data_IF_026812514771
#
_entry.id   IF_026812514771
#
_cell.length_a   1.000
_cell.length_b   1.000
_cell.length_c   1.000
_cell.angle_alpha   90.00
_cell.angle_beta   90.00
_cell.angle_gamma   90.00
#
_symmetry.space_group_name_H-M   'P 1'
#
loop_
_entity.id
_entity.type
_entity.pdbx_description
1 polymer ?
#
# COMPACT_ATOMS: atom_id res chain seq x y z
N UNK A 1 -7.86 18.94 19.37
CA UNK A 1 -8.51 18.25 19.62
C UNK A 1 -7.93 16.77 19.36
N UNK A 2 -7.83 15.92 19.92
CA UNK A 2 -7.24 14.43 19.55
C UNK A 2 -8.30 13.73 19.60
N UNK A 3 -8.51 12.48 18.50
CA UNK A 3 -9.72 12.15 18.27
C UNK A 3 -9.39 10.44 19.20
N UNK A 4 -10.29 10.63 20.33
CA UNK A 4 -10.71 9.66 21.29
C UNK A 4 -10.09 8.06 21.11
N UNK A 5 -9.69 7.26 21.34
CA UNK A 5 -9.22 6.16 21.74
C UNK A 5 -10.53 4.95 21.34
N UNK A 6 -10.91 4.82 20.80
CA UNK A 6 -12.35 3.72 20.87
C UNK A 6 -11.66 2.34 20.65
N UNK A 7 -11.21 2.14 21.52
CA UNK A 7 -11.11 0.70 21.46
C UNK A 7 -11.07 -0.13 23.03
N UNK A 8 -12.63 -0.60 23.62
CA UNK A 8 -12.38 -1.16 24.78
C UNK A 8 -11.63 -2.09 24.52
N UNK A 9 -10.52 -2.53 24.96
CA UNK A 9 -9.77 -4.08 25.70
C UNK A 9 -10.78 -4.62 26.72
N UNK A 10 -11.65 -5.44 25.97
CA UNK A 10 -11.84 -6.79 26.71
C UNK A 10 -10.99 -7.74 26.47
N UNK A 11 -9.93 -8.29 27.52
CA UNK A 11 -9.42 -8.84 27.27
C UNK A 11 -9.10 -10.26 26.37
N UNK A 12 -8.78 -9.96 25.37
CA UNK A 12 -8.88 -11.28 24.51
C UNK A 12 -9.69 -11.36 23.37
N UNK A 13 -10.93 -10.41 23.36
CA UNK A 13 -11.98 -10.68 22.28
C UNK A 13 -11.58 -9.02 21.35
N UNK A 14 -11.41 -9.10 20.04
CA UNK A 14 -11.30 -7.98 19.33
C UNK A 14 -12.73 -7.79 18.11
N UNK A 15 -13.34 -7.24 17.73
CA UNK A 15 -14.55 -7.00 17.13
C UNK A 15 -14.04 -6.04 15.89
N UNK A 16 -13.82 -6.88 14.82
CA UNK A 16 -13.10 -5.93 12.94
C UNK A 16 -14.52 -5.81 12.60
N UNK A 17 -14.61 -4.24 12.40
CA UNK A 17 -15.25 -3.48 11.66
C UNK A 17 -15.29 -4.22 9.86
N UNK A 18 -16.52 -4.01 9.13
CA UNK A 18 -16.31 -3.77 7.66
C UNK A 18 -15.12 -2.85 7.61
N UNK A 19 -14.14 -2.75 6.02
CA UNK A 19 -13.21 -2.18 6.10
C UNK A 19 -12.23 -1.65 7.32
N UNK A 20 -11.99 -2.54 8.51
CA UNK A 20 -11.13 -2.75 9.65
C UNK A 20 -10.13 -4.11 8.98
N UNK A 21 -8.79 -3.57 9.43
CA UNK A 21 -7.90 -4.75 9.33
C UNK A 21 -7.70 -5.00 10.72
N UNK A 22 -6.60 -5.97 11.59
CA UNK A 22 -5.71 -6.51 12.40
C UNK A 22 -4.66 -6.73 12.22
N UNK A 23 -3.64 -6.63 12.76
CA UNK A 23 -2.65 -7.44 12.71
C UNK A 23 -2.00 -8.33 13.81
N UNK A 24 -1.96 -9.54 13.94
CA UNK A 24 -1.75 -10.51 14.77
C UNK A 24 -0.92 -11.71 14.50
N UNK A 25 0.46 -11.34 15.55
CA UNK A 25 2.03 -11.91 15.77
C UNK A 25 1.44 -13.08 16.21
N UNK A 26 1.55 -14.67 15.67
CA UNK A 26 1.97 -15.63 16.34
C UNK A 26 3.13 -16.25 16.95
N UNK A 27 3.41 -16.04 18.54
CA UNK A 27 4.39 -16.01 18.93
C UNK A 27 5.64 -17.61 18.86
N UNK A 28 4.67 -18.30 18.25
CA UNK A 28 5.31 -19.93 17.95
C UNK A 28 5.70 -20.02 16.65
N UNK A 29 5.23 -19.42 15.81
CA UNK A 29 5.94 -19.48 14.51
C UNK A 29 6.54 -17.86 14.28
N UNK A 30 6.39 -17.03 15.12
CA UNK A 30 6.94 -15.43 14.68
C UNK A 30 6.28 -15.14 13.49
N UNK A 31 5.03 -15.63 12.65
CA UNK A 31 4.78 -14.75 12.04
C UNK A 31 3.88 -13.42 12.31
N UNK A 32 3.49 -12.90 11.67
CA UNK A 32 2.69 -11.81 11.71
C UNK A 32 1.93 -11.97 10.25
N UNK A 33 0.29 -11.79 10.82
CA UNK A 33 -0.47 -11.96 9.47
C UNK A 33 -1.22 -10.98 9.49
N UNK A 34 -2.35 -10.64 8.57
CA UNK A 34 -3.54 -9.52 8.76
C UNK A 34 -4.81 -10.44 8.80
N UNK A 35 -5.58 -9.94 9.54
CA UNK A 35 -6.79 -10.02 9.99
C UNK A 35 -7.33 -8.94 9.28
N UNK A 36 -8.48 -9.32 8.22
CA UNK A 36 -9.63 -8.07 7.45
C UNK A 36 -10.89 -8.69 7.97
N UNK A 37 -12.09 -7.44 8.46
CA UNK A 37 -13.11 -7.77 8.46
C UNK A 37 -14.38 -7.97 7.90
N UNK A 38 -15.49 -8.21 7.79
CA UNK A 38 -16.07 -8.17 9.33
C UNK A 38 -16.30 -9.81 10.02
N UNK A 39 -15.61 -9.44 11.15
CA UNK A 39 -14.85 -10.87 11.99
C UNK A 39 -14.79 -10.47 13.81
N UNK A 40 -14.86 -11.12 14.24
CA UNK A 40 -14.79 -11.14 15.52
C UNK A 40 -13.39 -11.95 15.84
N UNK A 41 -12.56 -11.99 15.99
CA UNK A 41 -10.65 -12.08 16.40
C UNK A 41 -11.08 -12.79 18.18
N UNK A 42 -10.50 -13.70 18.28
CA UNK A 42 -10.37 -14.31 19.81
C UNK A 42 -8.91 -14.56 19.73
N UNK A 43 -8.02 -13.84 20.78
CA UNK A 43 -6.69 -13.71 20.85
C UNK A 43 -6.85 -15.30 21.88
N UNK A 44 -5.35 -15.70 20.66
CA UNK A 44 -5.20 -17.07 21.54
C UNK A 44 -4.27 -16.69 22.71
N UNK A 45 -3.73 -17.65 23.72
CA UNK A 45 -2.84 -17.42 24.17
C UNK A 45 -0.95 -16.64 24.03
N UNK A 46 -0.59 -17.38 22.57
CA UNK A 46 0.11 -17.53 21.81
C UNK A 46 0.10 -16.45 20.53
N UNK A 47 -0.67 -15.51 20.40
CA UNK A 47 -0.90 -14.62 19.83
C UNK A 47 -0.64 -13.41 20.51
N UNK A 48 -0.35 -12.46 19.78
CA UNK A 48 -0.21 -10.98 19.89
C UNK A 48 -0.80 -10.33 18.78
N UNK A 49 -1.75 -9.17 18.98
CA UNK A 49 -2.40 -8.44 18.40
C UNK A 49 -1.42 -7.25 18.74
N UNK A 50 -0.49 -6.58 17.58
CA UNK A 50 0.41 -5.83 17.06
C UNK A 50 -0.33 -4.15 16.97
N UNK A 51 -0.92 -4.43 15.84
CA UNK A 51 -1.78 -3.53 15.62
C UNK A 51 -3.62 -3.48 15.40
N UNK A 52 -4.19 -2.89 16.03
CA UNK A 52 -5.30 -2.79 17.06
C UNK A 52 -6.89 -2.54 15.36
N UNK A 53 -7.96 -2.07 15.36
CA UNK A 53 -8.47 -2.58 14.52
C UNK A 53 -8.56 -1.06 13.96
N UNK A 54 -7.55 -1.12 12.79
CA UNK A 54 -7.59 -0.13 12.01
C UNK A 54 -7.75 0.09 10.67
N UNK A 55 -8.47 1.50 10.50
CA UNK A 55 -9.21 1.77 8.79
C UNK A 55 -8.59 1.28 7.77
N UNK A 56 -8.83 0.49 7.15
CA UNK A 56 -8.31 -0.23 5.88
C UNK A 56 -8.52 1.63 4.82
N UNK A 57 -7.28 1.41 4.19
CA UNK A 57 -6.86 2.44 2.96
C UNK A 57 -8.20 2.52 2.42
N UNK A 58 -8.22 4.12 1.59
CA UNK A 58 -9.62 4.48 0.49
C UNK A 58 -8.77 5.62 0.04
N UNK A 59 -8.72 4.97 -1.42
CA UNK A 59 -8.17 5.76 -2.22
C UNK A 59 -9.28 6.39 -3.11
N UNK A 60 -9.83 7.92 -3.10
CA UNK A 60 -10.72 8.48 -4.12
C UNK A 60 -10.78 8.42 -5.45
N UNK A 61 -11.48 8.75 -6.19
CA UNK A 61 -11.07 8.56 -8.10
C UNK A 61 -9.94 10.07 -7.83
N UNK A 62 -9.33 9.82 -8.68
CA UNK A 62 -8.19 10.85 -8.82
C UNK A 62 -7.08 11.40 -7.85
N UNK A 63 -6.84 10.40 -6.98
CA UNK A 63 -6.01 10.15 -5.71
C UNK A 63 -5.05 8.66 -5.76
N UNK A 64 -3.79 8.93 -5.27
CA UNK A 64 -2.81 8.48 -5.42
C UNK A 64 -2.25 8.28 -3.84
N UNK A 65 -1.56 7.20 -3.54
CA UNK A 65 -0.86 7.35 -2.29
C UNK A 65 0.21 6.45 -2.21
N UNK A 66 1.55 6.58 -1.79
CA UNK A 66 2.99 6.24 -1.81
C UNK A 66 2.99 5.23 -0.78
N UNK A 67 3.48 3.72 -0.94
CA UNK A 67 3.05 3.10 -0.50
C UNK A 67 4.90 2.51 -0.29
N UNK A 68 5.58 2.49 1.06
CA UNK A 68 7.31 1.35 0.85
C UNK A 68 6.96 0.48 1.55
N UNK A 69 7.94 -0.50 1.14
CA UNK A 69 8.14 -1.82 1.41
C UNK A 69 6.63 -2.46 0.73
N UNK A 70 6.38 -2.61 -0.45
CA UNK A 70 5.38 -3.23 -0.94
C UNK A 70 5.53 -4.72 -1.04
N UNK A 71 3.97 -5.12 -0.95
CA UNK A 71 3.95 -6.75 -1.10
C UNK A 71 4.45 -6.89 -2.14
N UNK A 72 4.93 -8.16 -2.40
CA UNK A 72 5.80 -8.84 -3.62
C UNK A 72 4.20 -9.65 -4.10
N UNK A 73 3.96 -9.21 -5.68
CA UNK A 73 2.84 -9.81 -6.06
C UNK A 73 3.61 -10.77 -7.22
N UNK A 74 2.63 -12.32 -7.77
CA UNK A 74 2.75 -12.65 -8.58
C UNK A 74 2.29 -12.35 -10.11
N UNK A 75 2.55 -12.80 -10.76
CA UNK A 75 2.15 -12.49 -11.99
C UNK A 75 0.74 -12.57 -12.09
N UNK A 76 -0.32 -13.32 -11.88
CA UNK A 76 -1.34 -13.74 -11.61
C UNK A 76 -2.15 -12.20 -10.19
N UNK A 77 -1.45 -11.33 -10.01
CA UNK A 77 -1.50 -10.64 -9.04
C UNK A 77 -1.87 -11.13 -7.46
N UNK A 78 -1.49 -12.04 -7.26
CA UNK A 78 -1.57 -12.57 -5.81
C UNK A 78 -0.54 -12.53 -4.97
N UNK A 79 -0.58 -12.34 -3.83
CA UNK A 79 0.36 -12.12 -3.00
C UNK A 79 1.43 -13.56 -2.59
N UNK A 80 2.60 -13.28 -2.88
CA UNK A 80 3.52 -14.21 -2.35
C UNK A 80 3.89 -13.92 -0.85
N UNK A 81 4.29 -15.42 -0.33
CA UNK A 81 3.97 -15.43 0.58
C UNK A 81 5.16 -17.02 0.58
N UNK A 82 6.38 -17.03 1.90
CA UNK A 82 6.95 -17.87 2.51
C UNK A 82 6.81 -19.02 2.73
N UNK A 83 7.44 -20.35 2.78
CA UNK A 83 6.89 -21.40 3.41
C UNK A 83 6.30 -21.54 4.97
N UNK A 84 6.94 -20.24 5.41
CA UNK A 84 6.14 -19.68 6.84
C UNK A 84 4.64 -18.90 6.99
N UNK A 85 4.21 -19.13 5.83
CA UNK A 85 2.75 -18.40 5.89
C UNK A 85 3.26 -16.68 5.83
N UNK A 86 4.59 -15.90 5.67
CA UNK A 86 4.91 -14.38 5.98
C UNK A 86 4.77 -13.97 4.81
N UNK A 87 4.02 -12.88 4.70
CA UNK A 87 3.86 -12.39 3.13
C UNK A 87 5.39 -11.39 2.86
N UNK A 88 5.83 -12.06 1.65
CA UNK A 88 7.49 -11.14 1.31
C UNK A 88 6.98 -9.57 0.51
N UNK A 89 8.03 -9.08 1.33
CA UNK A 89 8.04 -7.91 1.08
C UNK A 89 9.01 -6.98 -0.01
N UNK A 90 8.96 -6.24 -1.01
CA UNK A 90 9.62 -5.58 -1.72
C UNK A 90 10.65 -4.60 -0.86
N UNK A 91 11.58 -4.71 0.28
CA UNK A 91 12.27 -3.99 1.15
C UNK A 91 13.11 -2.68 0.19
N UNK A 92 13.12 -1.75 0.81
CA UNK A 92 13.77 -0.43 0.74
C UNK A 92 12.55 0.19 -1.47
N UNK A 93 11.39 -0.22 -1.76
CA UNK A 93 11.00 -0.10 -3.16
C UNK A 93 10.08 0.71 -2.81
N UNK A 94 8.74 1.36 -3.36
CA UNK A 94 7.84 2.36 -3.62
C UNK A 94 6.69 1.83 -4.41
N UNK A 95 5.58 1.54 -4.35
CA UNK A 95 4.37 1.44 -5.25
C UNK A 95 3.62 2.47 -4.74
N UNK A 96 3.16 2.91 -5.99
CA UNK A 96 2.11 3.85 -6.03
C UNK A 96 0.58 3.65 -6.19
N UNK A 97 -0.30 3.17 -5.18
CA UNK A 97 -1.49 3.14 -5.17
C UNK A 97 -2.73 4.18 -5.76
N UNK A 98 -2.92 3.66 -7.15
CA UNK A 98 -3.92 4.66 -7.31
C UNK A 98 -5.58 4.46 -6.82
N UNK A 99 -6.81 4.65 -7.56
CA UNK A 99 -8.14 4.66 -6.84
C UNK A 99 -8.62 3.32 -7.56
N UNK A 100 -8.82 2.40 -5.95
CA UNK A 100 -8.72 0.87 -6.11
C UNK A 100 -9.98 0.89 -5.35
N UNK A 101 -10.64 -0.13 -4.98
CA UNK A 101 -11.07 -1.22 -3.39
C UNK A 101 -10.81 -0.97 -1.95
N UNK A 102 -11.27 -0.65 -1.14
CA UNK A 102 -10.18 -0.43 0.26
C UNK A 102 -10.05 -1.51 0.39
N UNK A 103 -8.29 -1.23 0.84
CA UNK A 103 -7.50 -1.91 0.72
C UNK A 103 -6.27 -1.77 1.98
N UNK A 104 -6.31 -2.66 2.97
CA UNK A 104 -5.23 -2.97 4.12
C UNK A 104 -3.65 -2.68 3.98
N UNK A 105 -3.18 -2.43 4.91
CA UNK A 105 -1.66 -2.81 5.20
C UNK A 105 -1.77 -4.00 5.02
N UNK A 106 -0.34 -4.37 4.80
CA UNK A 106 -0.07 -6.10 5.08
C UNK A 106 1.19 -5.32 6.21
N UNK A 107 1.33 -6.77 6.91
CA UNK A 107 2.57 -6.41 7.54
C UNK A 107 4.01 -6.08 7.36
N UNK A 108 4.43 -4.58 7.62
CA UNK A 108 5.72 -4.61 6.95
C UNK A 108 4.75 -3.40 6.00
N UNK A 109 4.07 -3.18 5.38
CA UNK A 109 3.76 -1.86 5.09
C UNK A 109 3.69 -0.52 5.50
N UNK A 110 4.21 0.27 5.24
CA UNK A 110 3.96 1.62 5.19
C UNK A 110 3.48 2.89 4.17
N UNK A 111 2.43 3.32 5.20
CA UNK A 111 2.34 4.85 4.19
C UNK A 111 3.05 5.52 4.50
N UNK A 112 4.04 6.01 3.30
CA UNK A 112 4.92 6.99 3.10
C UNK A 112 4.22 8.19 3.16
N UNK A 113 3.44 8.47 1.84
CA UNK A 113 2.63 9.57 1.71
C UNK A 113 1.07 9.51 1.72
N UNK A 114 0.33 10.01 2.54
CA UNK A 114 -1.07 9.92 2.60
C UNK A 114 -2.00 9.72 1.49
N UNK A 115 -3.06 9.42 1.14
CA UNK A 115 -3.78 10.33 0.21
C UNK A 115 -3.57 11.19 -0.57
N UNK A 116 -3.07 11.67 -2.31
CA UNK A 116 -3.09 13.18 -2.48
C UNK A 116 -3.87 13.22 -3.71
N UNK A 117 -4.71 13.49 -4.20
CA UNK A 117 -4.94 14.45 -5.54
C UNK A 117 -3.80 14.12 -6.53
N UNK A 118 -4.24 13.44 -8.06
CA UNK A 118 -3.21 13.42 -9.29
C UNK A 118 -3.22 14.94 -9.55
N UNK A 119 -2.12 15.40 -10.25
CA UNK A 119 -1.81 16.47 -10.51
C UNK A 119 -2.36 16.27 -12.29
N UNK A 120 -3.37 17.18 -12.88
CA UNK A 120 -4.04 17.49 -13.43
C UNK A 120 -2.91 18.96 -14.62
N UNK A 121 -2.94 19.05 -15.73
CA UNK A 121 -1.81 19.65 -16.45
C UNK A 121 -3.04 20.43 -17.18
N UNK A 122 -2.95 21.81 -16.99
CA UNK A 122 -3.77 22.64 -18.28
C UNK A 122 -3.42 22.10 -19.84
N UNK A 123 -4.82 22.47 -20.87
CA UNK A 123 -3.89 23.02 -21.73
C UNK A 123 -2.73 23.80 -21.94
N UNK A 124 -2.33 23.58 -22.98
CA UNK A 124 -1.18 24.77 -23.20
C UNK A 124 -0.28 24.97 -22.03
N UNK A 125 0.20 23.66 -21.44
CA UNK A 125 1.15 23.30 -19.92
C UNK A 125 1.84 22.17 -20.11
N UNK A 126 2.83 21.94 -19.85
CA UNK A 126 3.56 20.58 -19.85
C UNK A 126 4.56 20.91 -18.41
N UNK A 127 4.96 19.35 -17.97
CA UNK A 127 5.83 18.95 -17.40
C UNK A 127 6.87 18.31 -17.93
N UNK A 128 7.83 19.42 -17.48
CA UNK A 128 9.31 18.48 -17.22
C UNK A 128 9.96 17.87 -16.45
N UNK A 129 9.82 16.04 -17.26
CA UNK A 129 9.87 15.20 -16.14
C UNK A 129 11.77 14.87 -16.84
N UNK A 130 11.88 13.99 -16.04
CA UNK A 130 13.68 13.95 -16.17
C UNK A 130 13.65 12.44 -15.22
N UNK A 131 14.15 11.69 -15.62
CA UNK A 131 14.10 10.24 -15.37
C UNK A 131 15.45 10.34 -14.31
N UNK A 132 15.00 9.52 -12.64
CA UNK A 132 15.98 9.50 -11.83
C UNK A 132 16.85 7.87 -11.87
N UNK A 133 16.27 6.97 -12.69
CA UNK A 133 16.47 5.56 -12.67
C UNK A 133 16.73 5.22 -14.13
N UNK A 134 17.15 4.08 -14.47
CA UNK A 134 17.16 3.58 -15.56
C UNK A 134 15.72 2.75 -15.77
N UNK A 135 15.07 3.03 -16.26
CA UNK A 135 13.42 2.02 -16.56
C UNK A 135 13.32 1.70 -18.36
N UNK A 136 12.34 0.76 -18.38
CA UNK A 136 11.89 0.41 -19.18
C UNK A 136 9.95 1.10 -19.77
N UNK A 137 10.42 2.18 -20.65
CA UNK A 137 8.93 2.51 -20.99
C UNK A 137 8.01 1.78 -21.60
N UNK A 138 6.26 1.82 -21.27
CA UNK A 138 5.06 1.44 -22.03
C UNK A 138 5.44 1.01 -23.19
N UNK A 139 6.14 2.19 -23.87
CA UNK A 139 6.60 1.74 -25.61
C UNK A 139 7.86 0.71 -25.56
N UNK A 140 8.53 -0.02 -24.68
CA UNK A 140 9.78 -1.06 -25.12
C UNK A 140 10.54 0.28 -24.70
N UNK A 141 10.85 1.48 -24.76
CA UNK A 141 12.18 2.08 -25.27
C UNK A 141 12.72 2.27 -23.79
N UNK A 142 13.78 1.99 -23.62
CA UNK A 142 15.03 1.59 -22.09
C UNK A 142 15.11 3.35 -22.57
N UNK A 143 14.63 3.55 -21.24
CA UNK A 143 15.07 5.25 -20.73
C UNK A 143 16.52 5.72 -19.60
N UNK A 144 17.53 6.31 -20.06
CA UNK A 144 18.23 5.99 -19.17
C UNK A 144 18.02 7.29 -18.29
N UNK A 145 18.86 7.31 -17.10
CA UNK A 145 19.23 8.47 -15.74
C UNK A 145 19.16 9.90 -16.56
N UNK A 146 18.43 11.10 -16.04
CA UNK A 146 18.84 11.85 -16.51
C UNK A 146 17.97 12.86 -17.86
N UNK A 147 17.48 11.62 -18.42
CA UNK A 147 16.82 12.18 -20.07
C UNK A 147 15.71 12.78 -19.18
N UNK A 148 15.56 13.76 -19.99
CA UNK A 148 14.23 14.89 -20.15
C UNK A 148 13.07 14.40 -21.06
N UNK A 149 12.17 14.55 -19.97
CA UNK A 149 10.60 14.41 -21.51
C UNK A 149 9.84 15.50 -21.16
N UNK A 150 8.76 15.57 -21.96
CA UNK A 150 7.40 16.79 -21.75
C UNK A 150 6.05 16.13 -22.02
N UNK A 151 5.68 15.68 -20.90
CA UNK A 151 4.33 15.85 -20.64
C UNK A 151 3.26 16.77 -20.90
N UNK A 152 3.01 16.92 -22.31
CA UNK A 152 1.79 17.67 -22.88
C UNK A 152 0.64 17.85 -21.78
N UNK A 153 -0.31 18.65 -21.79
CA UNK A 153 -1.62 19.01 -21.35
C UNK A 153 -2.73 18.80 -22.21
N UNK A 154 -4.16 18.58 -22.40
CA UNK A 154 -4.64 18.43 -21.34
C UNK A 154 -4.76 16.63 -20.96
N UNK A 155 -3.88 16.53 -19.55
CA UNK A 155 -3.71 15.05 -19.29
C UNK A 155 -3.24 15.08 -17.52
N UNK A 156 -3.83 13.80 -16.94
CA UNK A 156 -3.58 13.51 -15.68
C UNK A 156 -2.23 12.90 -15.62
N UNK A 157 -1.30 13.06 -14.18
CA UNK A 157 0.33 12.49 -14.94
C UNK A 157 -0.15 11.18 -14.42
N UNK A 158 -0.03 10.16 -14.78
CA UNK A 158 0.15 8.86 -13.59
C UNK A 158 1.85 8.45 -13.27
N UNK A 159 1.79 8.54 -12.33
CA UNK A 159 3.94 8.37 -11.49
C UNK A 159 3.91 7.27 -12.12
N UNK A 160 4.84 7.13 -13.62
CA UNK A 160 5.39 5.64 -13.71
C UNK A 160 6.02 4.71 -12.73
N UNK A 161 5.59 3.56 -12.61
CA UNK A 161 6.52 2.66 -11.45
C UNK A 161 7.68 2.06 -12.93
N UNK A 162 8.68 2.04 -12.31
CA UNK A 162 9.89 1.16 -13.34
C UNK A 162 9.06 -0.28 -13.47
N UNK A 163 8.83 -0.52 -14.56
CA UNK A 163 9.17 -2.28 -14.42
C UNK A 163 10.57 -2.84 -14.85
N UNK A 164 10.57 -2.99 -13.50
CA UNK A 164 12.01 -3.89 -13.84
C UNK A 164 12.48 -5.10 -14.38
#
# INVERSE_FOLDING_TARGET
EAPTMIGSEVTGVYRILPFYYVHVLDQNTNVTRLEIGPKILVKQDHEKVLIGPERMLIIPSRHYCVIENPVLRDNDGKIVSDTNGQVKLLHSDIEIRFAQEPFPLYPGEVLKEAVRPLQVIEPNRALRLRAVLDFVDENGQEIQVGEEFLFQGPGTIRYCEPRN
#
